data_IF_848992455644
#
_entry.id   IF_848992455644
#
_cell.length_a   1.000
_cell.length_b   1.000
_cell.length_c   1.000
_cell.angle_alpha   90.00
_cell.angle_beta   90.00
_cell.angle_gamma   90.00
#
_symmetry.space_group_name_H-M   'P 1'
#
loop_
_entity.id
_entity.type
_entity.pdbx_description
1 polymer ?
#
# COMPACT_ATOMS: atom_id res chain seq x y z
N UNK A 1 -1.41 10.33 19.55
CA UNK A 1 -1.12 9.41 21.06
C UNK A 1 -2.31 8.38 20.73
N UNK A 2 -3.43 9.06 21.68
CA UNK A 2 -4.22 8.07 21.73
C UNK A 2 -5.25 7.18 20.77
N UNK A 3 -5.50 7.92 19.24
CA UNK A 3 -5.32 7.26 18.23
C UNK A 3 -4.46 5.99 17.90
N UNK A 4 -3.52 6.43 17.32
CA UNK A 4 -2.12 5.21 17.43
C UNK A 4 -2.33 4.13 18.88
N UNK A 5 -2.60 4.62 19.95
CA UNK A 5 -2.52 3.94 21.14
C UNK A 5 -3.85 2.90 20.54
N UNK A 6 -5.27 3.26 20.65
CA UNK A 6 -6.24 2.36 20.04
C UNK A 6 -6.02 1.75 18.95
N UNK A 7 -5.41 2.20 17.66
CA UNK A 7 -5.43 1.35 16.77
C UNK A 7 -4.37 -0.14 17.34
N UNK A 8 -3.66 0.02 17.98
CA UNK A 8 -2.71 -0.83 18.87
C UNK A 8 -3.66 -2.09 19.62
N UNK A 9 -4.37 -1.74 20.31
CA UNK A 9 -5.53 -1.77 21.33
C UNK A 9 -5.98 -2.87 20.59
N UNK A 10 -6.63 -2.19 19.40
CA UNK A 10 -7.58 -2.78 18.52
C UNK A 10 -6.82 -4.39 17.31
N UNK A 11 -5.66 -3.78 16.80
CA UNK A 11 -5.29 -4.72 16.08
C UNK A 11 -4.53 -6.24 16.91
N UNK A 12 -4.17 -5.71 18.45
CA UNK A 12 -3.83 -6.39 18.99
C UNK A 12 -4.92 -7.82 19.38
N UNK A 13 -6.20 -7.24 19.70
CA UNK A 13 -7.04 -7.90 20.24
C UNK A 13 -7.46 -8.50 18.96
N UNK A 14 -7.72 -7.90 18.17
CA UNK A 14 -7.99 -8.08 16.51
C UNK A 14 -7.13 -9.72 16.77
N UNK A 15 -5.79 -9.67 15.94
CA UNK A 15 -5.23 -11.05 16.15
C UNK A 15 -5.34 -12.04 17.15
N UNK A 16 -5.30 -11.69 18.58
CA UNK A 16 -5.96 -13.00 18.80
C UNK A 16 -7.00 -13.54 18.66
N UNK A 17 -8.00 -12.80 18.27
CA UNK A 17 -9.42 -13.19 17.83
C UNK A 17 -9.15 -13.82 16.78
N UNK A 18 -8.64 -13.80 15.56
CA UNK A 18 -8.20 -14.31 14.53
C UNK A 18 -6.95 -15.55 14.57
N UNK A 19 -6.43 -15.72 15.43
CA UNK A 19 -5.36 -16.79 15.98
C UNK A 19 -6.02 -17.93 16.78
N UNK A 20 -7.36 -17.67 17.27
CA UNK A 20 -8.13 -18.65 18.22
C UNK A 20 -9.62 -18.77 16.87
N UNK A 21 -9.54 -17.97 15.79
CA UNK A 21 -10.35 -18.14 15.64
C UNK A 21 -10.93 -20.14 15.21
N UNK A 22 -12.54 -20.62 15.28
CA UNK A 22 -13.28 -21.17 15.42
C UNK A 22 -13.97 -21.73 14.35
N UNK A 23 -14.05 -20.75 13.23
CA UNK A 23 -15.18 -20.32 12.49
C UNK A 23 -14.56 -19.89 11.26
N UNK A 24 -14.55 -19.96 9.83
CA UNK A 24 -14.22 -18.76 8.77
C UNK A 24 -15.23 -17.45 9.22
N UNK A 25 -15.98 -17.30 9.69
CA UNK A 25 -16.89 -15.86 10.07
C UNK A 25 -16.01 -15.17 10.72
N UNK A 26 -15.62 -15.83 11.91
CA UNK A 26 -14.90 -15.34 12.97
C UNK A 26 -13.35 -14.90 12.95
N UNK A 27 -12.64 -15.68 11.67
CA UNK A 27 -11.48 -15.14 10.95
C UNK A 27 -11.54 -14.01 10.20
N UNK A 28 -12.75 -14.16 9.57
CA UNK A 28 -12.78 -12.89 8.58
C UNK A 28 -13.40 -11.50 9.62
N UNK A 29 -14.05 -11.68 10.48
CA UNK A 29 -14.46 -10.60 11.32
C UNK A 29 -13.00 -9.91 11.96
N UNK A 30 -12.48 -10.74 12.41
CA UNK A 30 -10.94 -10.44 13.23
C UNK A 30 -10.14 -9.95 12.11
N UNK A 31 -9.87 -10.13 10.80
CA UNK A 31 -9.40 -9.77 9.74
C UNK A 31 -9.93 -8.31 9.04
N UNK A 32 -10.89 -7.92 9.52
CA UNK A 32 -12.03 -6.71 9.48
C UNK A 32 -11.26 -6.08 10.68
N UNK A 33 -11.37 -6.35 11.57
CA UNK A 33 -10.64 -5.24 13.01
C UNK A 33 -9.53 -5.42 12.86
N UNK A 34 -8.77 -5.99 12.28
CA UNK A 34 -7.24 -5.49 11.86
C UNK A 34 -7.40 -4.82 11.24
N UNK A 35 -7.72 -4.50 10.00
CA UNK A 35 -8.04 -2.98 9.40
C UNK A 35 -8.24 -1.83 9.62
N UNK A 36 -9.22 -2.16 10.69
CA UNK A 36 -9.67 -1.12 11.52
C UNK A 36 -8.28 -0.53 11.87
N UNK A 37 -7.78 -1.79 13.24
CA UNK A 37 -6.65 -1.01 13.77
C UNK A 37 -5.23 -0.33 12.85
N UNK A 38 -4.88 -1.17 12.14
CA UNK A 38 -4.22 -0.32 10.78
C UNK A 38 -4.53 0.56 10.12
N UNK A 39 -5.87 1.08 9.78
CA UNK A 39 -6.62 2.22 9.51
C UNK A 39 -5.84 3.57 10.74
N UNK A 40 -5.86 3.18 11.86
CA UNK A 40 -5.71 3.92 12.93
C UNK A 40 -4.41 4.15 12.97
N UNK A 41 -3.69 2.98 13.16
CA UNK A 41 -2.41 3.15 12.92
C UNK A 41 -1.21 3.94 12.06
N UNK A 42 -1.80 3.66 10.51
CA UNK A 42 -0.96 3.87 9.87
C UNK A 42 -0.80 5.92 9.36
N UNK A 43 -1.83 6.33 9.48
CA UNK A 43 -2.02 7.84 9.30
C UNK A 43 -1.68 8.82 10.99
N UNK A 44 -2.19 7.75 11.67
CA UNK A 44 -1.71 8.86 13.05
C UNK A 44 0.30 8.74 13.27
N UNK A 45 0.53 7.60 12.78
CA UNK A 45 1.84 7.23 13.19
C UNK A 45 3.02 8.95 12.00
N UNK A 46 2.21 8.29 10.58
CA UNK A 46 2.83 9.23 9.55
C UNK A 46 2.27 11.03 10.05
N UNK A 47 1.25 11.69 10.88
CA UNK A 47 1.23 12.46 11.48
C UNK A 47 2.18 12.74 12.71
N UNK A 48 2.39 11.85 13.29
CA UNK A 48 3.34 11.82 14.62
C UNK A 48 4.80 12.45 14.06
N UNK A 49 5.60 11.71 12.96
CA UNK A 49 6.56 11.66 12.17
C UNK A 49 6.79 13.51 11.66
N UNK A 50 5.83 13.59 11.12
CA UNK A 50 5.17 14.86 10.51
C UNK A 50 5.41 16.18 11.19
N UNK A 51 4.70 15.60 12.77
CA UNK A 51 4.79 17.04 13.56
C UNK A 51 6.70 17.17 14.44
N UNK A 52 7.52 16.15 14.28
CA UNK A 52 8.31 15.19 15.14
C UNK A 52 9.29 16.52 14.22
N UNK A 53 9.39 15.74 13.20
CA UNK A 53 10.60 16.23 12.28
C UNK A 53 10.33 17.50 11.12
N UNK A 54 8.69 17.80 11.22
CA UNK A 54 8.60 18.30 9.56
C UNK A 54 8.91 20.03 9.27
N UNK A 55 9.65 20.37 10.55
CA UNK A 55 10.75 21.68 11.01
C UNK A 55 11.98 21.39 10.74
N UNK A 56 12.82 20.40 10.03
CA UNK A 56 14.01 20.46 9.69
C UNK A 56 13.86 19.43 7.84
N UNK A 57 13.96 19.60 6.85
CA UNK A 57 13.75 19.25 5.47
C UNK A 57 14.74 18.12 5.47
N UNK A 58 15.97 17.73 6.11
CA UNK A 58 16.98 16.74 6.25
C UNK A 58 16.61 16.06 7.21
N UNK A 59 16.32 16.09 8.55
CA UNK A 59 15.65 15.64 9.54
C UNK A 59 14.18 14.94 8.79
N UNK A 60 13.79 15.37 8.45
CA UNK A 60 11.96 14.78 7.70
C UNK A 60 12.34 13.73 7.05
N UNK A 61 13.27 13.88 5.56
CA UNK A 61 13.95 13.03 4.65
C UNK A 61 14.62 11.73 5.40
N UNK A 62 15.59 11.79 6.61
CA UNK A 62 15.59 10.51 7.36
C UNK A 62 14.70 9.86 7.90
N UNK A 63 13.45 10.33 8.63
CA UNK A 63 12.38 10.07 9.36
C UNK A 63 11.36 9.24 8.02
N UNK A 64 11.56 9.88 6.56
CA UNK A 64 10.72 9.06 5.78
C UNK A 64 11.79 7.80 5.45
N UNK A 65 12.82 8.13 5.79
CA UNK A 65 13.56 6.83 4.98
C UNK A 65 13.31 5.59 6.22
N UNK A 66 13.60 6.08 7.36
CA UNK A 66 12.90 4.31 8.42
C UNK A 66 11.27 4.41 8.60
N UNK A 67 10.64 5.44 7.98
CA UNK A 67 9.45 4.61 7.90
C UNK A 67 9.16 3.93 6.85
N UNK A 68 10.01 4.39 5.43
CA UNK A 68 9.84 3.12 4.47
C UNK A 68 9.99 2.12 4.40
N UNK A 69 11.65 2.22 5.33
CA UNK A 69 12.57 0.90 5.75
C UNK A 69 11.68 0.16 7.07
N UNK A 70 10.95 0.57 7.42
CA UNK A 70 10.43 -0.48 8.72
C UNK A 70 9.15 -0.80 7.98
N UNK A 71 8.10 -0.23 6.97
CA UNK A 71 7.26 -1.30 6.15
C UNK A 71 8.08 -2.39 5.19
N UNK A 72 9.23 -1.95 4.37
CA UNK A 72 9.93 -3.17 3.71
C UNK A 72 10.22 -4.53 4.88
N UNK A 73 11.34 -3.93 5.94
CA UNK A 73 11.45 -4.70 6.70
C UNK A 73 9.97 -5.42 7.50
N UNK A 74 8.99 -5.11 7.87
CA UNK A 74 8.27 -5.69 8.31
C UNK A 74 7.19 -6.33 7.62
N UNK A 75 7.29 -6.04 5.85
CA UNK A 75 7.01 -7.42 5.15
C UNK A 75 7.85 -8.56 4.84
N UNK A 76 8.80 -8.01 5.19
CA UNK A 76 9.78 -9.28 4.48
C UNK A 76 9.51 -10.23 6.23
N UNK A 77 10.54 -9.92 7.35
CA UNK A 77 10.05 -9.97 8.16
C UNK A 77 8.72 -10.96 8.60
N UNK A 78 7.62 -10.61 8.17
CA UNK A 78 6.39 -10.89 8.04
C UNK A 78 6.04 -12.27 6.80
N UNK A 79 6.62 -11.71 5.65
CA UNK A 79 6.83 -13.22 5.08
C UNK A 79 7.65 -14.49 5.82
N UNK A 80 8.71 -13.98 5.85
CA UNK A 80 9.93 -14.72 6.78
C UNK A 80 9.70 -15.70 7.77
N UNK A 81 8.81 -14.88 8.59
CA UNK A 81 8.31 -15.69 9.96
C UNK A 81 7.08 -16.34 9.98
N UNK A 82 6.46 -15.74 8.92
CA UNK A 82 4.95 -17.02 8.30
C UNK A 82 5.15 -17.59 7.88
N UNK A 83 6.54 -18.04 6.71
CA UNK A 83 6.98 -19.26 6.23
C UNK A 83 7.60 -19.98 7.64
N UNK A 84 8.57 -19.80 8.51
CA UNK A 84 8.93 -20.60 9.48
C UNK A 84 7.73 -21.03 10.28
N UNK A 85 6.73 -19.84 10.62
CA UNK A 85 5.18 -20.56 11.49
C UNK A 85 4.66 -21.57 10.62
N UNK A 86 4.59 -21.50 9.41
CA UNK A 86 3.49 -22.56 8.73
C UNK A 86 4.43 -23.45 8.75
N UNK A 87 5.16 -23.69 8.39
CA UNK A 87 5.95 -24.92 7.80
C UNK A 87 6.18 -25.36 9.52
N UNK A 88 6.96 -24.91 10.66
CA UNK A 88 6.87 -25.92 11.79
C UNK A 88 5.89 -25.41 13.30
N UNK A 89 4.81 -24.72 12.55
CA UNK A 89 4.13 -24.50 13.57
C UNK A 89 2.68 -24.52 12.68
N UNK A 90 1.72 -24.12 13.52
CA UNK A 90 0.22 -23.87 12.79
C UNK A 90 0.12 -22.64 12.67
N UNK A 91 -1.05 -22.19 11.35
CA UNK A 91 -1.05 -21.05 10.62
C UNK A 91 -1.76 -20.18 11.53
N UNK A 92 -2.20 -20.25 12.61
CA UNK A 92 -2.78 -19.70 13.44
C UNK A 92 -2.07 -18.52 13.93
N UNK A 93 -0.51 -19.29 14.45
CA UNK A 93 0.14 -18.51 15.12
C UNK A 93 1.06 -17.11 13.97
N UNK A 94 0.59 -17.08 12.69
CA UNK A 94 0.67 -16.27 12.00
C UNK A 94 0.10 -14.74 12.21
N UNK A 95 -1.11 -14.81 13.14
CA UNK A 95 -2.15 -13.67 13.77
C UNK A 95 -1.63 -13.56 15.09
N UNK A 96 -1.34 -14.73 16.16
CA UNK A 96 -1.02 -14.12 17.31
C UNK A 96 0.88 -13.64 18.00
N UNK A 97 1.75 -13.86 16.56
CA UNK A 97 2.91 -13.17 16.76
C UNK A 97 2.60 -11.57 16.44
N UNK A 98 1.18 -11.22 16.47
CA UNK A 98 1.27 -9.75 16.25
C UNK A 98 0.61 -9.32 17.88
N UNK A 99 0.76 -10.18 18.63
CA UNK A 99 0.10 -10.12 19.99
C UNK A 99 0.63 -9.78 20.79
N UNK A 100 2.04 -10.58 20.80
CA UNK A 100 3.29 -9.69 21.75
C UNK A 100 3.95 -8.65 20.99
N UNK A 101 3.89 -8.70 19.72
CA UNK A 101 4.22 -7.18 19.38
C UNK A 101 3.69 -6.15 19.60
N UNK A 102 2.17 -5.90 19.93
CA UNK A 102 1.46 -5.12 19.88
C UNK A 102 1.44 -4.79 21.16
N UNK A 103 1.92 -5.55 22.48
CA UNK A 103 2.23 -5.42 23.82
C UNK A 103 2.77 -4.86 23.94
N UNK A 104 4.54 -5.27 22.97
CA UNK A 104 5.72 -4.24 23.39
C UNK A 104 5.29 -3.01 22.79
N UNK A 105 4.51 -2.80 21.83
CA UNK A 105 4.63 -1.03 21.08
C UNK A 105 3.44 -0.17 22.63
N UNK A 106 2.34 -1.37 22.69
CA UNK A 106 1.75 -0.71 23.67
C UNK A 106 2.35 0.33 25.05
N UNK A 107 3.58 -0.60 25.58
CA UNK A 107 4.17 -0.42 26.45
C UNK A 107 5.25 0.64 26.35
N UNK A 108 5.71 0.29 25.32
CA UNK A 108 7.12 1.82 24.87
C UNK A 108 6.39 2.96 24.58
N UNK A 109 4.57 3.21 23.77
CA UNK A 109 4.05 4.29 24.01
C UNK A 109 4.60 5.77 24.99
N UNK A 110 3.82 5.06 25.68
CA UNK A 110 4.13 6.25 27.32
C UNK A 110 5.72 6.66 27.25
N UNK A 111 6.69 6.15 26.99
CA UNK A 111 7.70 6.73 27.66
C UNK A 111 7.91 7.31 26.27
N UNK A 112 7.73 7.05 25.34
CA UNK A 112 8.57 7.74 23.97
C UNK A 112 7.28 8.24 23.34
N UNK A 113 6.59 8.81 23.77
CA UNK A 113 5.26 9.61 23.04
C UNK A 113 4.53 10.48 23.87
N UNK A 114 4.73 11.96 24.13
CA UNK A 114 4.37 12.92 24.62
C UNK A 114 2.85 12.62 24.55
N UNK A 115 2.08 13.37 25.29
CA UNK A 115 0.59 13.69 25.63
C UNK A 115 0.41 14.93 24.44
N UNK A 116 -0.33 14.66 23.63
CA UNK A 116 -0.58 15.43 22.59
C UNK A 116 -1.82 16.31 23.10
N UNK A 117 -1.97 17.86 23.06
CA UNK A 117 -3.43 18.66 22.97
C UNK A 117 -4.62 18.25 22.13
N UNK A 118 -6.06 17.65 22.65
CA UNK A 118 -7.08 16.90 21.88
C UNK A 118 -6.95 18.28 21.15
N UNK A 119 -7.26 17.64 19.79
CA UNK A 119 -8.08 18.33 18.52
C UNK A 119 -9.58 18.42 19.14
N UNK A 120 -10.00 19.68 18.83
CA UNK A 120 -11.45 20.02 18.70
C UNK A 120 -11.81 19.85 17.26
N UNK A 121 -13.16 18.94 17.42
CA UNK A 121 -13.75 18.69 15.76
C UNK A 121 -14.49 17.61 15.76
N UNK A 122 -15.83 17.74 14.98
CA UNK A 122 -15.97 16.08 15.03
C UNK A 122 -15.99 15.46 14.25
N UNK A 123 -16.15 14.21 14.19
CA UNK A 123 -15.87 13.27 13.00
C UNK A 123 -17.47 13.08 12.70
N UNK A 124 -17.08 13.18 10.88
CA UNK A 124 -17.84 12.79 9.91
C UNK A 124 -18.13 11.41 9.72
N UNK A 125 -18.81 11.06 10.37
CA UNK A 125 -19.70 9.45 10.17
C UNK A 125 -19.93 9.24 9.38
N UNK A 126 -20.75 9.83 8.70
CA UNK A 126 -21.72 9.77 7.57
C UNK A 126 -20.59 9.87 6.43
N UNK A 127 -19.87 10.38 5.97
CA UNK A 127 -19.13 10.59 5.05
C UNK A 127 -17.89 9.46 4.94
N UNK A 128 -17.44 9.36 6.22
CA UNK A 128 -16.61 7.98 6.64
C UNK A 128 -17.08 6.70 6.75
N UNK A 129 -18.51 6.27 6.97
CA UNK A 129 -19.30 4.86 6.02
C UNK A 129 -19.66 5.02 4.74
N UNK A 130 -20.31 6.26 4.07
CA UNK A 130 -20.44 5.84 3.03
C UNK A 130 -19.10 5.92 1.50
N UNK A 131 -17.95 6.36 1.90
CA UNK A 131 -16.76 5.80 1.25
C UNK A 131 -16.13 5.04 1.46
N UNK A 132 -16.46 4.76 2.55
CA UNK A 132 -15.98 2.86 3.03
C UNK A 132 -16.93 2.00 2.75
N UNK A 133 -17.94 2.11 2.52
CA UNK A 133 -19.26 1.10 1.75
C UNK A 133 -19.18 1.53 0.24
N UNK A 134 -18.68 2.32 -0.51
CA UNK A 134 -18.67 2.59 -1.87
C UNK A 134 -17.08 1.67 -2.30
N UNK A 135 -15.72 2.12 -1.59
CA UNK A 135 -14.88 1.21 -1.73
C UNK A 135 -15.12 -0.50 -1.28
N UNK A 136 -15.53 -0.94 -0.10
CA UNK A 136 -15.52 -2.19 -0.41
C UNK A 136 -16.73 -2.67 -1.36
N UNK A 137 -18.10 -2.27 -1.78
CA UNK A 137 -18.77 -2.57 -2.72
C UNK A 137 -17.64 -2.83 -3.79
N UNK A 138 -17.13 -1.70 -4.18
CA UNK A 138 -16.27 -1.53 -5.60
C UNK A 138 -14.85 -2.78 -5.99
N UNK A 139 -14.38 -3.05 -4.69
CA UNK A 139 -13.26 -4.17 -4.19
C UNK A 139 -14.26 -5.65 -4.77
N UNK A 140 -15.30 -6.03 -3.61
CA UNK A 140 -15.93 -6.84 -3.48
C UNK A 140 -16.95 -6.93 -5.14
N UNK A 141 -17.30 -6.15 -5.72
CA UNK A 141 -17.26 -6.43 -7.70
C UNK A 141 -16.46 -7.39 -8.37
N UNK A 142 -14.78 -6.21 -8.27
CA UNK A 142 -13.58 -6.45 -8.73
C UNK A 142 -13.39 -7.87 -8.44
N UNK A 143 -13.61 -8.26 -7.20
CA UNK A 143 -13.07 -10.37 -6.93
C UNK A 143 -14.09 -11.01 -6.81
N UNK A 144 -15.50 -10.34 -6.87
CA UNK A 144 -16.49 -11.15 -7.67
C UNK A 144 -16.54 -11.42 -8.91
N UNK A 145 -15.73 -11.00 -9.84
CA UNK A 145 -16.12 -11.32 -11.38
C UNK A 145 -15.65 -12.08 -11.63
N UNK A 146 -14.55 -13.39 -10.93
CA UNK A 146 -14.40 -14.62 -11.18
C UNK A 146 -15.02 -15.67 -11.23
N UNK A 147 -16.03 -15.37 -10.06
CA UNK A 147 -17.00 -16.67 -9.54
C UNK A 147 -18.39 -16.09 -10.16
N UNK A 148 -18.56 -14.55 -10.52
CA UNK A 148 -19.87 -14.71 -11.12
C UNK A 148 -20.60 -13.99 -12.61
N UNK A 149 -18.98 -13.74 -12.96
CA UNK A 149 -18.87 -13.42 -14.55
C UNK A 149 -19.37 -11.21 -14.58
N UNK A 150 -18.69 -11.34 -15.68
CA UNK A 150 -18.58 -9.40 -15.72
C UNK A 150 -19.97 -8.86 -15.69
N UNK A 151 -21.00 -9.68 -16.49
CA UNK A 151 -22.65 -8.79 -16.85
C UNK A 151 -23.95 -9.49 -15.89
N UNK A 152 -23.15 -10.64 -14.81
CA UNK A 152 -24.24 -10.93 -13.69
C UNK A 152 -24.67 -9.71 -13.04
N UNK A 153 -26.12 -9.68 -12.67
CA UNK A 153 -26.75 -9.09 -11.92
C UNK A 153 -26.33 -8.14 -10.09
N UNK A 154 -25.60 -9.35 -9.98
CA UNK A 154 -24.85 -9.20 -8.70
C UNK A 154 -23.91 -8.37 -8.76
N UNK A 155 -22.89 -8.28 -10.41
CA UNK A 155 -21.72 -7.17 -10.25
C UNK A 155 -22.28 -6.02 -10.48
N UNK A 156 -23.43 -5.90 -11.70
CA UNK A 156 -23.93 -4.52 -11.62
C UNK A 156 -24.75 -3.73 -11.02
N UNK A 157 -25.26 -4.43 -9.51
CA UNK A 157 -25.61 -4.23 -8.47
C UNK A 157 -24.38 -3.69 -7.43
N UNK A 158 -23.37 -4.26 -7.32
CA UNK A 158 -22.26 -3.59 -6.57
C UNK A 158 -21.67 -2.68 -7.30
N UNK A 159 -21.57 -2.42 -8.24
CA UNK A 159 -20.71 -1.29 -9.04
C UNK A 159 -21.88 -0.48 -9.35
N UNK A 160 -23.34 0.46 -8.98
CA UNK A 160 -24.16 0.20 -8.91
C UNK A 160 -24.42 1.22 -7.48
N UNK A 161 -24.39 0.20 -6.50
CA UNK A 161 -24.22 0.43 -5.09
C UNK A 161 -22.96 1.47 -4.40
N UNK A 162 -21.91 1.13 -5.28
CA UNK A 162 -20.54 1.95 -5.08
C UNK A 162 -20.27 3.32 -5.43
N UNK A 163 -21.22 3.40 -6.87
CA UNK A 163 -21.28 4.61 -7.56
C UNK A 163 -22.37 5.42 -6.78
N UNK A 164 -22.91 5.03 -6.32
CA UNK A 164 -24.37 5.89 -5.98
C UNK A 164 -23.69 6.25 -4.62
N UNK A 165 -23.10 5.30 -3.76
CA UNK A 165 -22.33 5.57 -2.49
C UNK A 165 -21.51 6.73 -2.47
N UNK A 166 -20.49 6.49 -3.58
CA UNK A 166 -19.61 7.84 -3.63
C UNK A 166 -20.08 8.51 -4.18
N UNK A 167 -21.33 9.12 -4.74
CA UNK A 167 -22.02 10.65 -5.34
C UNK A 167 -22.39 10.79 -4.35
N UNK A 168 -23.20 10.02 -3.41
CA UNK A 168 -23.60 10.88 -2.33
C UNK A 168 -22.74 11.14 -1.09
N UNK A 169 -21.31 10.78 -0.81
CA UNK A 169 -20.31 11.19 -0.27
C UNK A 169 -19.70 12.15 -0.90
N UNK A 170 -19.58 12.21 -2.45
CA UNK A 170 -19.28 13.71 -3.11
C UNK A 170 -20.34 15.05 -2.55
N UNK A 171 -21.67 14.72 -2.64
CA UNK A 171 -22.57 15.54 -2.39
C UNK A 171 -22.20 15.77 -1.13
N UNK A 172 -22.81 15.09 0.14
CA UNK A 172 -21.96 15.48 1.54
C UNK A 172 -21.03 15.92 1.80
N UNK A 173 -19.50 16.05 1.60
CA UNK A 173 -18.61 16.90 1.41
C UNK A 173 -18.56 18.09 0.81
N UNK A 174 -19.40 18.76 0.15
CA UNK A 174 -19.85 19.71 -0.28
C UNK A 174 -20.75 20.33 0.46
N UNK A 175 -21.54 19.97 0.74
CA UNK A 175 -22.73 20.62 1.61
C UNK A 175 -22.38 20.80 3.15
N UNK A 176 -21.70 19.49 4.25
CA UNK A 176 -21.52 19.93 5.23
C UNK A 176 -20.85 20.77 5.61
N UNK A 177 -20.70 21.00 6.97
CA UNK A 177 -20.30 22.18 7.29
C UNK A 177 -18.38 21.84 8.53
N UNK A 178 -18.45 20.77 8.55
CA UNK A 178 -17.31 19.71 9.15
C UNK A 178 -16.56 18.62 8.18
N UNK A 179 -16.88 18.74 6.96
CA UNK A 179 -16.87 17.70 5.80
C UNK A 179 -15.80 16.80 6.22
N UNK A 180 -15.92 15.35 5.95
CA UNK A 180 -14.54 14.25 6.18
C UNK A 180 -13.28 14.83 5.54
N UNK A 181 -13.41 15.34 3.85
CA UNK A 181 -12.86 15.61 2.88
C UNK A 181 -13.07 16.97 2.62
N UNK A 182 -12.36 17.96 3.03
CA UNK A 182 -12.73 19.32 2.62
C UNK A 182 -12.28 19.41 1.26
N UNK A 183 -13.09 19.28 -0.06
CA UNK A 183 -12.85 19.27 -1.68
C UNK A 183 -11.86 20.57 -1.66
N UNK A 184 -11.76 21.51 -1.45
CA UNK A 184 -11.03 22.09 -1.24
C UNK A 184 -9.23 22.03 -1.15
N UNK A 185 -9.06 21.04 -0.02
CA UNK A 185 -7.74 20.30 -0.17
C UNK A 185 -6.89 19.81 -1.63
N UNK A 186 -7.60 19.06 -2.56
CA UNK A 186 -7.34 19.09 -4.49
C UNK A 186 -6.50 20.00 -4.88
N UNK A 187 -6.60 21.35 -4.40
CA UNK A 187 -6.07 22.72 -4.90
C UNK A 187 -4.72 22.64 -4.23
N UNK A 188 -4.96 22.45 -3.66
CA UNK A 188 -2.83 22.23 -3.09
C UNK A 188 -2.42 21.62 -3.99
N UNK A 189 -0.88 22.35 -4.55
CA UNK A 189 0.11 22.00 -5.36
C UNK A 189 0.62 20.21 -5.53
N UNK A 190 0.52 19.89 -6.14
CA UNK A 190 0.72 18.29 -6.43
C UNK A 190 -0.35 17.71 -5.55
N UNK A 191 -1.30 17.71 -4.64
CA UNK A 191 -1.85 17.25 -3.71
C UNK A 191 -2.14 16.10 -4.50
N UNK A 192 -3.49 16.65 -5.28
CA UNK A 192 -4.04 15.41 -6.38
C UNK A 192 -2.91 14.31 -7.34
N UNK A 193 -2.04 14.91 -7.68
CA UNK A 193 -1.53 14.46 -8.29
C UNK A 193 -0.35 13.23 -7.74
N UNK A 194 -0.01 13.56 -6.77
CA UNK A 194 0.63 12.43 -5.56
C UNK A 194 -0.07 11.58 -5.25
N UNK A 195 -1.35 11.77 -4.61
CA UNK A 195 -2.41 10.95 -3.89
C UNK A 195 -2.41 9.96 -5.51
N UNK A 196 -2.83 10.45 -6.37
CA UNK A 196 -3.19 9.39 -8.01
C UNK A 196 -1.84 9.15 -8.25
N UNK A 197 -0.74 9.20 -8.20
CA UNK A 197 0.96 8.42 -8.56
C UNK A 197 0.83 7.42 -7.29
N UNK A 198 0.52 7.63 -6.34
CA UNK A 198 0.57 6.80 -5.31
C UNK A 198 -0.36 5.42 -5.25
N UNK A 199 -1.76 5.88 -5.78
CA UNK A 199 -2.83 4.76 -6.02
C UNK A 199 -1.90 4.40 -6.65
N UNK A 200 -1.05 4.35 -8.15
CA UNK A 200 -0.61 4.04 -9.12
C UNK A 200 0.47 2.99 -8.75
N UNK A 201 1.28 3.38 -7.46
CA UNK A 201 2.32 3.05 -7.07
C UNK A 201 2.17 1.67 -6.23
N UNK A 202 1.06 1.71 -5.65
CA UNK A 202 0.40 0.44 -4.71
C UNK A 202 0.02 -0.65 -5.82
N UNK A 203 -0.70 -0.05 -6.69
CA UNK A 203 -1.95 -1.01 -8.04
C UNK A 203 -0.50 -1.87 -8.74
N UNK A 204 0.59 -1.46 -8.81
CA UNK A 204 1.94 -1.96 -9.14
C UNK A 204 2.72 -2.78 -8.23
N UNK A 205 2.98 -2.44 -7.08
CA UNK A 205 3.68 -2.84 -6.46
C UNK A 205 2.66 -4.42 -5.78
N UNK A 206 1.75 -4.21 -5.08
CA UNK A 206 1.53 -5.16 -4.42
C UNK A 206 0.86 -6.35 -5.47
N UNK A 207 0.59 -6.23 -6.77
CA UNK A 207 0.38 -7.54 -7.58
C UNK A 207 1.87 -7.87 -7.61
N UNK A 208 3.16 -7.11 -7.88
CA UNK A 208 4.52 -7.60 -8.23
C UNK A 208 4.76 -8.44 -6.81
N UNK A 209 4.52 -8.52 -5.51
CA UNK A 209 4.23 -8.82 -4.41
C UNK A 209 3.71 -10.65 -4.38
N UNK A 210 2.61 -10.15 -4.73
CA UNK A 210 1.52 -11.64 -4.97
C UNK A 210 1.79 -12.61 -6.09
N UNK A 211 1.95 -12.08 -7.29
CA UNK A 211 2.32 -12.98 -7.84
C UNK A 211 4.17 -13.83 -8.40
N UNK A 212 4.59 -12.98 -7.24
CA UNK A 212 5.98 -13.52 -7.53
C UNK A 212 6.20 -14.61 -6.48
N UNK A 213 5.14 -14.59 -5.22
CA UNK A 213 5.22 -15.54 -3.91
C UNK A 213 5.26 -16.69 -5.04
N UNK A 214 3.26 -16.62 -5.67
CA UNK A 214 2.88 -17.86 -6.31
C UNK A 214 4.13 -17.97 -7.55
N UNK A 215 5.13 -17.69 -8.22
CA UNK A 215 6.07 -18.45 -8.98
C UNK A 215 6.59 -18.74 -8.34
N UNK A 216 7.52 -18.14 -7.27
CA UNK A 216 8.15 -19.09 -6.52
C UNK A 216 7.96 -20.56 -5.55
N UNK A 217 6.33 -20.34 -5.38
CA UNK A 217 6.40 -21.81 -4.69
C UNK A 217 5.43 -22.86 -5.48
N UNK A 218 4.43 -22.08 -6.84
CA UNK A 218 4.13 -23.14 -7.75
C UNK A 218 4.20 -23.67 -9.00
N UNK A 219 5.62 -22.51 -9.16
CA UNK A 219 6.38 -22.55 -10.89
C UNK A 219 7.91 -22.84 -10.65
N UNK A 220 8.19 -22.94 -9.25
CA UNK A 220 9.94 -22.96 -8.43
C UNK A 220 9.76 -24.11 -7.81
N UNK A 221 8.97 -24.52 -7.17
CA UNK A 221 8.45 -25.80 -6.06
C UNK A 221 9.01 -25.11 -4.52
N UNK A 222 9.52 -23.81 -4.58
CA UNK A 222 10.26 -23.63 -3.40
C UNK A 222 8.97 -23.78 -2.12
N UNK A 223 9.62 -24.14 -0.63
CA UNK A 223 8.98 -24.14 0.57
C UNK A 223 8.10 -22.97 0.59
N UNK A 224 7.06 -22.79 1.52
CA UNK A 224 7.04 -21.31 2.31
C UNK A 224 8.53 -20.47 2.57
N UNK A 225 8.91 -21.09 3.74
CA UNK A 225 10.37 -20.78 3.86
C UNK A 225 11.12 -20.16 2.60
N UNK A 226 11.15 -21.17 1.74
CA UNK A 226 12.54 -21.02 0.98
C UNK A 226 11.99 -19.57 0.07
N UNK A 227 10.78 -19.58 -0.13
CA UNK A 227 10.49 -18.51 -0.58
C UNK A 227 10.42 -17.17 -0.41
N UNK A 228 10.14 -17.19 1.31
CA UNK A 228 10.17 -15.94 2.45
C UNK A 228 11.60 -15.85 2.18
N UNK A 229 12.92 -16.42 2.19
CA UNK A 229 14.12 -15.96 2.34
C UNK A 229 14.56 -15.51 1.01
N UNK A 230 14.48 -16.14 0.01
CA UNK A 230 14.38 -15.53 -1.45
C UNK A 230 13.39 -14.32 -1.51
N UNK A 231 12.82 -13.59 -0.58
CA UNK A 231 12.70 -12.44 -1.09
C UNK A 231 13.46 -11.17 0.08
N UNK A 232 14.32 -11.66 0.94
CA UNK A 232 14.93 -11.42 2.01
C UNK A 232 16.08 -9.90 1.20
N UNK A 233 16.57 -10.17 0.41
CA UNK A 233 17.31 -9.61 -0.78
C UNK A 233 17.29 -8.21 -1.06
N UNK A 234 15.73 -8.24 -1.51
CA UNK A 234 14.59 -7.41 -2.10
C UNK A 234 14.26 -6.26 -1.07
N UNK A 235 14.56 -6.91 0.54
CA UNK A 235 13.96 -5.77 1.47
C UNK A 235 15.10 -5.25 1.98
N UNK A 236 16.26 -5.98 2.12
CA UNK A 236 17.40 -5.48 2.59
C UNK A 236 18.02 -4.22 1.66
N UNK A 237 17.88 -4.11 0.52
CA UNK A 237 17.92 -3.34 -0.29
C UNK A 237 17.28 -1.79 -0.53
N UNK A 238 15.93 -2.18 0.02
CA UNK A 238 15.06 -1.17 0.19
C UNK A 238 15.13 -0.60 1.08
N UNK A 239 15.52 -1.21 2.60
CA UNK A 239 15.94 -1.12 3.48
C UNK A 239 17.42 0.15 3.47
N UNK A 240 18.42 -0.36 2.91
CA UNK A 240 19.88 0.52 2.16
C UNK A 240 19.39 1.48 1.67
N UNK A 241 19.00 1.31 1.04
CA UNK A 241 18.60 2.86 0.25
C UNK A 241 17.51 4.02 0.62
N UNK A 242 16.77 3.36 1.37
CA UNK A 242 15.60 3.72 2.06
C UNK A 242 16.20 4.90 3.16
N UNK A 243 17.00 3.89 4.32
CA UNK A 243 17.20 4.86 5.25
C UNK A 243 18.59 5.71 5.04
N UNK A 244 19.77 4.76 3.83
CA UNK A 244 21.04 5.01 3.76
C UNK A 244 20.97 6.38 2.20
N UNK A 245 20.41 6.10 1.22
CA UNK A 245 20.35 7.46 0.21
C UNK A 245 19.53 8.03 -0.08
N UNK A 246 18.29 7.99 0.37
CA UNK A 246 16.86 8.31 -0.54
C UNK A 246 17.06 9.92 -0.17
N UNK A 247 17.40 10.50 1.09
CA UNK A 247 18.11 12.09 1.28
C UNK A 247 18.77 12.82 0.61
N UNK A 248 20.17 11.45 0.13
CA UNK A 248 20.87 12.21 -0.43
C UNK A 248 20.80 12.20 -2.28
N UNK A 249 19.84 11.31 -2.48
CA UNK A 249 19.18 11.07 -3.94
C UNK A 249 18.36 12.33 -4.23
N UNK A 250 17.14 12.78 -3.20
CA UNK A 250 16.52 13.51 -3.18
C UNK A 250 17.35 15.22 -3.79
N UNK A 251 18.05 15.16 -2.54
CA UNK A 251 18.90 16.80 -2.45
C UNK A 251 19.64 16.60 -3.66
N UNK A 252 20.18 15.62 -4.58
CA UNK A 252 20.77 15.86 -5.61
C UNK A 252 20.18 15.68 -6.55
N UNK A 253 19.02 15.27 -7.03
CA UNK A 253 18.12 15.28 -8.31
C UNK A 253 16.29 15.65 -8.24
N UNK A 254 16.04 15.78 -6.90
CA UNK A 254 15.01 16.28 -6.64
C UNK A 254 14.44 15.22 -6.33
N UNK A 255 12.54 15.47 -5.47
CA UNK A 255 11.68 14.92 -5.56
C UNK A 255 11.08 13.87 -7.09
N UNK A 256 10.82 14.74 -7.61
CA UNK A 256 10.15 14.07 -8.98
C UNK A 256 10.88 13.66 -9.95
N UNK A 257 12.22 13.94 -9.93
CA UNK A 257 13.23 13.41 -10.86
C UNK A 257 13.42 11.41 -10.17
N UNK A 258 13.64 11.63 -9.24
CA UNK A 258 13.33 10.15 -8.28
C UNK A 258 12.67 9.40 -8.64
N UNK A 259 11.30 10.15 -8.19
CA UNK A 259 10.02 9.94 -8.21
C UNK A 259 9.80 8.69 -10.16
N UNK A 260 9.82 9.47 -10.89
CA UNK A 260 9.88 8.94 -12.10
C UNK A 260 10.83 7.86 -12.64
N UNK A 261 12.40 8.52 -12.14
CA UNK A 261 12.84 6.84 -12.22
C UNK A 261 12.74 5.89 -11.42
N UNK A 262 12.16 5.92 -10.36
CA UNK A 262 11.99 4.79 -9.50
C UNK A 262 10.58 3.95 -9.78
N UNK A 263 9.77 4.59 -10.66
CA UNK A 263 8.41 4.46 -11.45
C UNK A 263 9.01 3.48 -12.87
N UNK A 264 10.20 3.97 -13.40
CA UNK A 264 10.62 3.13 -14.62
C UNK A 264 11.38 1.97 -14.69
N UNK A 265 12.22 1.75 -12.92
CA UNK A 265 12.59 0.62 -12.89
C UNK A 265 11.48 -0.07 -12.18
N UNK A 266 11.01 -0.05 -11.71
CA UNK A 266 9.46 -0.53 -11.48
C UNK A 266 9.22 -1.45 -12.84
N UNK A 267 8.55 -0.36 -12.89
CA UNK A 267 8.31 -0.74 -15.04
C UNK A 267 8.90 -2.06 -15.22
N UNK A 268 10.30 -1.43 -15.29
CA UNK A 268 11.56 -2.56 -15.72
C UNK A 268 11.48 -4.04 -15.24
N UNK A 269 11.20 -3.72 -13.96
CA UNK A 269 11.46 -5.13 -13.30
C UNK A 269 10.30 -5.82 -13.48
N UNK A 270 9.10 -5.48 -13.33
CA UNK A 270 7.48 -5.90 -13.87
C UNK A 270 7.77 -6.77 -15.27
N UNK A 271 8.56 -5.77 -16.66
CA UNK A 271 8.76 -6.36 -18.08
C UNK A 271 9.80 -7.75 -17.69
N UNK A 272 10.67 -7.67 -16.72
CA UNK A 272 11.48 -8.63 -16.51
C UNK A 272 10.77 -10.01 -16.05
N UNK A 273 10.04 -9.80 -15.05
CA UNK A 273 9.34 -10.82 -14.38
C UNK A 273 8.24 -11.23 -15.49
N UNK A 274 7.59 -10.32 -16.29
CA UNK A 274 7.10 -11.01 -17.46
C UNK A 274 7.56 -11.83 -18.50
N UNK A 275 8.70 -11.88 -18.69
CA UNK A 275 9.64 -12.72 -18.94
C UNK A 275 10.23 -14.24 -18.03
N UNK A 276 9.36 -14.47 -17.29
CA UNK A 276 10.26 -15.19 -16.48
C UNK A 276 10.09 -16.54 -17.10
N UNK A 277 11.11 -17.71 -17.23
CA UNK A 277 10.69 -19.05 -17.68
C UNK A 277 9.79 -19.80 -17.17
N UNK A 278 9.55 -20.62 -17.94
CA UNK A 278 9.44 -22.28 -16.66
C UNK A 278 10.42 -22.74 -15.49
N UNK A 279 11.54 -23.22 -16.39
CA UNK A 279 12.65 -23.75 -15.72
C UNK A 279 13.42 -22.23 -15.46
N UNK A 280 13.07 -21.59 -14.45
CA UNK A 280 13.50 -20.47 -14.34
C UNK A 280 14.57 -20.91 -13.06
N UNK A 281 15.45 -20.14 -13.27
CA UNK A 281 16.63 -19.85 -11.87
C UNK A 281 16.09 -18.61 -11.46
N UNK A 282 16.28 -18.86 -9.60
CA UNK A 282 15.85 -17.78 -8.86
C UNK A 282 17.12 -16.49 -9.01
N UNK A 283 18.15 -17.14 -9.13
CA UNK A 283 19.41 -15.78 -9.22
C UNK A 283 19.81 -15.29 -10.24
N UNK A 284 19.39 -16.19 -11.61
CA UNK A 284 19.20 -15.78 -12.89
C UNK A 284 18.17 -14.41 -13.04
N UNK A 285 16.95 -14.76 -13.33
CA UNK A 285 15.95 -14.44 -13.40
C UNK A 285 14.89 -13.56 -12.50
N UNK A 286 15.19 -14.26 -11.55
CA UNK A 286 14.12 -13.57 -10.08
C UNK A 286 14.51 -12.67 -8.89
N UNK A 287 16.33 -12.81 -8.58
CA UNK A 287 17.04 -12.02 -8.19
C UNK A 287 17.09 -10.64 -8.76
N UNK A 288 17.86 -9.97 -9.81
CA UNK A 288 18.09 -9.26 -10.51
C UNK A 288 16.84 -8.16 -10.47
N UNK A 289 15.75 -8.81 -11.17
CA UNK A 289 14.07 -8.19 -11.33
C UNK A 289 14.08 -8.00 -9.76
N UNK A 290 13.91 -8.86 -8.68
CA UNK A 290 13.18 -7.97 -7.58
C UNK A 290 14.60 -7.13 -6.71
N UNK A 291 15.43 -7.30 -6.75
CA UNK A 291 16.31 -6.22 -6.92
C UNK A 291 16.30 -4.45 -7.35
N UNK A 292 15.93 -4.85 -9.21
CA UNK A 292 15.52 -3.69 -9.61
C UNK A 292 14.28 -3.49 -9.44
N UNK A 293 13.31 -4.27 -8.71
CA UNK A 293 11.85 -3.59 -8.19
C UNK A 293 11.73 -3.02 -6.90
N UNK A 294 12.67 -3.71 -6.03
CA UNK A 294 13.19 -2.91 -5.01
C UNK A 294 13.80 -1.19 -4.94
N UNK A 295 14.76 -1.03 -5.64
CA UNK A 295 15.14 0.37 -6.13
C UNK A 295 14.51 1.32 -6.67
N UNK A 296 13.28 0.64 -7.66
CA UNK A 296 12.08 1.46 -7.68
C UNK A 296 11.43 2.00 -6.68
N UNK A 297 10.77 1.03 -5.92
CA UNK A 297 10.47 1.60 -4.94
C UNK A 297 10.64 2.05 -3.70
N UNK A 298 11.97 2.06 -3.62
CA UNK A 298 12.44 3.51 -2.72
C UNK A 298 13.23 4.18 -3.47
N UNK A 299 13.16 4.56 -4.51
CA UNK A 299 12.94 5.54 -4.89
C UNK A 299 12.11 6.12 -5.44
N UNK A 300 10.88 5.75 -5.53
CA UNK A 300 9.63 6.05 -5.46
C UNK A 300 8.76 6.73 -4.65
N UNK A 301 8.58 5.22 -3.82
CA UNK A 301 7.69 5.71 -2.37
C UNK A 301 8.02 6.98 -1.42
N UNK A 302 8.93 7.38 -0.90
CA UNK A 302 9.35 8.73 -0.77
C UNK A 302 8.95 10.03 -1.55
N UNK A 303 9.20 10.14 -1.92
CA UNK A 303 8.77 11.12 -3.60
C UNK A 303 7.34 11.33 -3.47
N UNK A 304 7.08 9.98 -4.00
CA UNK A 304 5.02 9.88 -3.95
C UNK A 304 4.39 10.73 -2.72
N UNK A 305 4.69 9.97 -1.41
CA UNK A 305 4.39 10.45 -0.23
C UNK A 305 4.41 12.00 -0.01
N UNK A 306 5.68 12.52 0.16
CA UNK A 306 5.75 14.02 0.05
C UNK A 306 4.97 14.70 -1.16
N UNK A 307 4.57 14.20 -2.33
CA UNK A 307 4.18 14.98 -3.33
C UNK A 307 3.14 14.97 -2.78
N UNK A 308 2.35 13.84 -2.21
CA UNK A 308 0.51 13.77 -2.05
C UNK A 308 0.27 14.18 -0.58
N UNK A 309 1.43 15.30 0.21
CA UNK A 309 1.07 15.73 1.10
C UNK A 309 1.48 17.14 0.95
N UNK A 310 2.39 17.58 -0.48
CA UNK A 310 2.57 18.99 -0.77
C UNK A 310 1.69 19.98 -0.17
N UNK A 311 1.95 20.87 0.06
CA UNK A 311 0.84 22.14 0.32
C UNK A 311 0.29 22.27 1.36
N UNK A 312 -0.13 20.72 1.95
CA UNK A 312 -1.00 20.47 2.77
C UNK A 312 -0.80 21.47 4.02
N UNK A 313 -2.44 21.93 4.53
CA UNK A 313 -1.60 23.13 5.99
C UNK A 313 -0.94 22.02 7.49
N UNK A 314 -0.52 22.81 8.08
CA UNK A 314 -0.04 22.40 9.02
C UNK A 314 -1.63 21.58 10.17
N UNK A 315 -2.43 22.29 9.95
CA UNK A 315 -3.94 21.92 10.47
C UNK A 315 -4.49 20.54 9.74
N UNK A 316 -4.06 20.10 8.18
CA UNK A 316 -4.56 19.62 7.23
C UNK A 316 -3.52 18.25 6.79
N UNK A 317 -2.26 18.10 7.93
CA UNK A 317 -1.26 17.14 7.81
C UNK A 317 -1.68 15.91 7.75
N UNK A 318 -2.63 15.61 9.13
CA UNK A 318 -3.39 14.48 9.67
C UNK A 318 -4.59 14.10 8.57
N UNK A 319 -5.12 14.31 7.37
CA UNK A 319 -6.05 14.30 6.48
C UNK A 319 -4.97 14.15 5.32
N UNK A 320 -4.42 14.70 4.95
CA UNK A 320 -3.70 14.30 4.02
C UNK A 320 -3.06 13.30 3.99
N UNK A 321 -2.39 12.74 5.09
CA UNK A 321 -1.77 11.73 5.76
C UNK A 321 -2.57 10.52 5.51
N UNK A 322 -3.82 10.62 5.80
CA UNK A 322 -5.32 9.63 5.76
C UNK A 322 -5.31 9.55 4.33
N UNK A 323 -5.30 10.91 3.71
CA UNK A 323 -5.68 10.67 2.26
C UNK A 323 -4.64 9.85 1.21
N UNK A 324 -3.29 10.08 1.80
CA UNK A 324 -2.18 9.54 0.97
C UNK A 324 -1.69 7.65 1.30
N UNK A 325 -2.42 7.27 2.19
CA UNK A 325 -2.30 5.70 3.01
C UNK A 325 -3.67 5.75 1.96
N UNK A 326 -4.55 5.86 2.12
CA UNK A 326 -5.70 5.12 1.62
C UNK A 326 -5.76 5.53 0.08
N UNK A 327 -5.21 6.37 -0.86
CA UNK A 327 -5.06 6.17 -2.13
C UNK A 327 -3.66 4.64 -2.29
N UNK A 328 -2.61 4.83 -1.98
CA UNK A 328 -2.11 3.85 -1.94
C UNK A 328 -2.70 2.39 -1.19
N UNK A 329 -3.11 2.36 -0.65
CA UNK A 329 -4.05 0.67 0.02
C UNK A 329 -5.40 0.47 -0.90
N UNK A 330 -6.21 1.42 -1.46
CA UNK A 330 -7.06 1.70 -2.69
C UNK A 330 -6.54 0.93 -4.00
N UNK A 331 -5.94 1.92 -4.33
CA UNK A 331 -5.09 1.68 -5.32
C UNK A 331 -4.18 -0.24 -5.16
N UNK A 332 -3.48 -0.35 -4.30
CA UNK A 332 -2.91 -1.72 -4.52
C UNK A 332 -4.06 -2.65 -4.09
N UNK A 333 -5.23 -2.83 -3.61
CA UNK A 333 -5.88 -3.41 -3.86
C UNK A 333 -7.50 -3.67 -4.97
N UNK A 334 -7.60 -2.87 -5.48
CA UNK A 334 -7.96 -2.26 -6.84
C UNK A 334 -6.84 -3.58 -8.02
N UNK A 335 -5.58 -2.57 -7.57
CA UNK A 335 -4.32 -3.02 -8.71
C UNK A 335 -4.82 -4.78 -8.65
N UNK A 336 -4.27 -5.35 -7.60
CA UNK A 336 -3.92 -6.80 -7.09
C UNK A 336 -5.73 -7.77 -8.10
N UNK A 337 -6.71 -7.06 -7.71
CA UNK A 337 -7.83 -7.85 -8.40
C UNK A 337 -7.73 -7.55 -9.57
N UNK A 338 -7.59 -6.16 -10.33
CA UNK A 338 -7.90 -6.28 -11.89
C UNK A 338 -6.38 -7.57 -12.39
N UNK A 339 -5.15 -7.41 -11.33
CA UNK A 339 -4.22 -7.93 -12.12
C UNK A 339 -4.74 -9.72 -12.08
N UNK A 340 -5.38 -10.55 -10.78
CA UNK A 340 -5.82 -11.47 -10.61
C UNK A 340 -6.79 -11.82 -12.26
N UNK A 341 -7.97 -10.77 -12.38
CA UNK A 341 -8.90 -11.40 -13.51
C UNK A 341 -8.11 -11.31 -14.37
N UNK A 342 -6.96 -10.50 -14.99
CA UNK A 342 -5.82 -10.28 -15.93
C UNK A 342 -5.10 -11.76 -16.16
N UNK A 343 -4.80 -11.97 -14.69
CA UNK A 343 -3.67 -13.56 -14.73
C UNK A 343 -5.31 -14.63 -15.28
N UNK A 344 -6.50 -14.65 -14.66
CA UNK A 344 -7.54 -15.89 -15.14
C UNK A 344 -7.90 -16.01 -16.37
N UNK A 345 -7.71 -14.66 -16.87
CA UNK A 345 -8.78 -14.49 -18.40
C UNK A 345 -7.93 -15.38 -19.62
N UNK A 346 -6.78 -15.61 -19.85
CA UNK A 346 -6.36 -17.07 -20.28
C UNK A 346 -7.02 -18.35 -20.47
N UNK A 347 -7.32 -18.63 -19.13
CA UNK A 347 -7.97 -19.75 -18.70
C UNK A 347 -9.38 -20.61 -18.95
N UNK A 348 -9.10 -21.26 -20.23
CA UNK A 348 -10.58 -22.20 -20.15
C UNK A 348 -10.96 -22.79 -18.82
N UNK A 349 -12.18 -23.30 -18.82
CA UNK A 349 -12.96 -24.25 -17.50
C UNK A 349 -11.62 -25.42 -17.21
N UNK A 350 -10.90 -25.71 -17.55
CA UNK A 350 -10.08 -26.50 -16.95
C UNK A 350 -8.70 -26.51 -15.92
N UNK A 351 -8.15 -27.79 -15.56
CA UNK A 351 -7.39 -27.69 -14.73
C UNK A 351 -5.88 -27.11 -15.58
N UNK A 352 -5.53 -25.76 -15.18
CA UNK A 352 -4.26 -25.43 -16.16
C UNK A 352 -2.80 -26.04 -15.58
N UNK A 353 -2.24 -26.71 -16.80
CA UNK A 353 -0.66 -26.99 -15.67
C UNK A 353 0.10 -25.82 -15.61
N UNK A 354 1.29 -25.78 -15.35
CA UNK A 354 2.60 -24.97 -14.95
C UNK A 354 2.39 -24.14 -15.57
N UNK A 355 2.97 -24.56 -17.11
CA UNK A 355 2.87 -23.36 -18.43
C UNK A 355 1.63 -22.57 -18.35
N UNK A 356 0.63 -22.83 -18.45
CA UNK A 356 -0.55 -22.09 -18.35
C UNK A 356 -0.59 -21.17 -17.19
N UNK A 357 -0.35 -21.78 -16.08
CA UNK A 357 -0.04 -20.94 -14.68
C UNK A 357 1.22 -19.70 -14.71
N UNK A 358 2.01 -19.78 -15.25
CA UNK A 358 3.12 -19.10 -15.67
C UNK A 358 2.57 -18.09 -16.54
N UNK A 359 1.84 -18.32 -17.72
CA UNK A 359 1.46 -17.18 -18.68
C UNK A 359 0.61 -16.43 -18.00
N UNK A 360 -0.47 -17.01 -16.89
CA UNK A 360 -1.57 -16.01 -16.61
C UNK A 360 -0.29 -15.05 -15.31
N UNK A 361 0.59 -15.22 -14.73
CA UNK A 361 1.56 -14.49 -13.93
C UNK A 361 2.08 -13.48 -14.76
N UNK A 362 3.03 -13.76 -16.07
CA UNK A 362 2.97 -12.89 -16.72
C UNK A 362 2.02 -12.07 -17.16
N UNK A 363 1.19 -12.10 -17.75
CA UNK A 363 0.27 -11.62 -17.91
C UNK A 363 -0.41 -10.22 -17.06
N UNK A 364 -0.05 -10.64 -15.70
CA UNK A 364 -0.60 -9.97 -14.51
C UNK A 364 0.86 -9.11 -14.67
N UNK A 365 1.97 -9.28 -14.47
CA UNK A 365 3.32 -8.65 -14.18
C UNK A 365 3.25 -7.16 -15.54
N UNK A 366 2.79 -8.05 -16.66
CA UNK A 366 2.61 -7.06 -18.00
C UNK A 366 1.86 -5.50 -17.63
N UNK A 367 0.50 -6.00 -17.31
CA UNK A 367 -0.63 -5.14 -16.63
C UNK A 367 0.18 -4.38 -15.57
N UNK A 368 0.68 -5.03 -14.79
CA UNK A 368 1.26 -4.10 -13.15
C UNK A 368 2.07 -3.34 -14.03
N UNK A 369 3.05 -3.73 -14.93
CA UNK A 369 3.82 -2.77 -15.71
C UNK A 369 3.16 -1.72 -16.67
N UNK A 370 2.30 -1.65 -17.13
CA UNK A 370 1.99 -0.91 -17.74
C UNK A 370 1.36 0.30 -16.46
N UNK A 371 0.65 -0.54 -15.38
CA UNK A 371 0.26 0.49 -14.53
C UNK A 371 1.75 1.26 -14.13
N UNK A 372 2.96 0.84 -13.91
CA UNK A 372 3.99 1.87 -13.46
C UNK A 372 4.24 2.67 -14.48
N UNK A 373 4.44 2.50 -15.80
CA UNK A 373 4.67 3.49 -16.90
C UNK A 373 3.57 4.32 -16.92
N UNK A 374 2.36 4.33 -16.86
CA UNK A 374 1.40 5.25 -16.56
C UNK A 374 1.64 6.32 -15.61
N UNK A 375 1.72 5.55 -14.35
CA UNK A 375 2.30 6.69 -12.85
C UNK A 375 3.25 6.89 -13.28
N UNK A 376 4.55 6.56 -13.96
CA UNK A 376 5.75 7.69 -14.53
C UNK A 376 5.37 8.86 -15.23
N UNK A 377 4.32 8.43 -15.97
CA UNK A 377 3.32 9.48 -17.51
C UNK A 377 3.11 10.50 -16.53
N UNK A 378 1.86 9.73 -15.44
CA UNK A 378 1.57 10.80 -14.96
C UNK A 378 2.05 11.70 -13.56
N UNK A 379 2.90 11.19 -13.31
CA UNK A 379 4.11 12.32 -12.55
C UNK A 379 4.74 13.17 -13.61
N UNK A 380 5.21 12.56 -15.00
CA UNK A 380 5.62 13.53 -15.74
C UNK A 380 5.23 14.62 -15.95
N UNK A 381 3.70 14.58 -16.17
CA UNK A 381 2.64 15.54 -16.58
C UNK A 381 2.08 16.24 -15.50
N UNK A 382 1.78 15.57 -14.55
CA UNK A 382 0.82 16.28 -13.12
C UNK A 382 1.67 16.82 -11.98
N UNK A 383 3.20 16.12 -11.62
CA UNK A 383 3.62 16.81 -10.53
C UNK A 383 4.76 18.34 -11.31
N UNK A 384 4.50 19.22 -10.52
CA UNK A 384 5.09 20.28 -10.55
C UNK A 384 6.36 20.45 -9.57
N UNK A 385 7.43 20.54 -10.19
CA UNK A 385 8.83 20.74 -9.38
C UNK A 385 8.84 21.71 -8.55
N UNK A 386 10.34 21.45 -7.84
CA UNK A 386 10.26 22.42 -6.79
C UNK A 386 10.80 24.02 -7.30
N UNK A 387 10.83 24.45 -8.47
CA UNK A 387 11.19 25.54 -8.76
C UNK A 387 10.15 26.02 -9.72
N UNK A 388 8.75 26.11 -9.53
CA UNK A 388 7.66 25.83 -10.13
C UNK A 388 6.81 26.26 -8.60
N UNK A 389 6.94 26.21 -7.66
CA UNK A 389 6.35 26.21 -6.60
C UNK A 389 6.85 27.58 -5.73
N UNK A 390 8.02 28.14 -6.30
CA UNK A 390 8.19 29.38 -5.58
C UNK A 390 7.32 30.60 -6.23
N UNK A 391 7.25 30.35 -7.29
CA UNK A 391 5.98 31.37 -7.91
C UNK A 391 4.98 31.60 -7.52
N UNK A 392 4.64 31.13 -6.61
CA UNK A 392 3.04 31.18 -6.28
C UNK A 392 3.10 32.62 -5.34
N UNK A 393 2.72 33.84 -5.36
CA UNK A 393 2.76 34.97 -4.82
C UNK A 393 1.86 35.08 -3.25
N UNK A 394 2.10 34.54 -2.07
CA UNK A 394 1.96 34.42 -0.84
C UNK A 394 1.30 36.56 -1.16
N UNK A 395 0.10 36.17 -1.96
CA UNK A 395 -0.77 37.45 -1.63
C UNK A 395 -1.81 37.48 -0.37
#
# INVERSE_FOLDING_TARGET
>A
RRIFTTGFVILTAASLLAGLASSQEILLAGRALQGIGAALIAPSALTIVMRLFGHNGAELGKAFGFWGAAAAAGGSAGVFLGGVITEWMAWQWTFLINVPLGLIVLTAIPAVLRKSERALGKVDWFGAITVTGALVSLVYAIVTIETAGLGSPLILSLLGISLALFVIFLIAQRVRREPLLPLGIFKAPNLAAGNLVMALLGAAWIPLWFFLNLYLQQVLGLSALASGLALLPMTILIMIVMVGFSGKLIGRFGPKTNLILGLLLMGASLILFANLPLDGSFVINVLPASLLAALGMALAYIPATMSGMAGAKPEETGLASGLINTSYQIGSAIGLAVMVVISTAGYGHGSAGPAEMLQGFQAAFQGAGVVAAVAALATLLLIRGAAAQREVPVG
#
